data_IF_962922411783
#
_entry.id   IF_962922411783
#
_cell.length_a   1.000
_cell.length_b   1.000
_cell.length_c   1.000
_cell.angle_alpha   90.00
_cell.angle_beta   90.00
_cell.angle_gamma   90.00
#
_symmetry.space_group_name_H-M   'P 1'
#
loop_
_entity.id
_entity.type
_entity.pdbx_description
1 polymer ?
#
# COMPACT_ATOMS: atom_id res chain seq x y z
N UNK A 1 69.82 -9.04 -14.79
CA UNK A 1 68.94 -10.14 -15.64
C UNK A 1 70.00 -10.92 -16.20
N UNK A 2 69.43 -12.27 -15.94
CA UNK A 2 70.75 -13.14 -16.07
C UNK A 2 71.56 -12.90 -17.62
N UNK A 3 72.71 -13.72 -17.36
CA UNK A 3 73.39 -13.91 -19.19
C UNK A 3 73.71 -15.39 -18.63
N UNK A 4 73.18 -16.39 -18.06
CA UNK A 4 73.01 -18.14 -18.07
C UNK A 4 71.48 -17.88 -19.03
N UNK A 5 71.90 -19.36 -19.98
CA UNK A 5 70.84 -19.84 -20.43
C UNK A 5 70.18 -20.66 -19.81
N UNK A 6 68.61 -21.06 -19.70
CA UNK A 6 67.76 -21.48 -18.60
C UNK A 6 66.62 -21.68 -19.42
N UNK A 7 65.50 -22.36 -19.02
CA UNK A 7 64.22 -22.36 -19.27
C UNK A 7 63.02 -21.06 -19.55
N UNK A 8 64.16 -20.15 -19.90
CA UNK A 8 63.17 -18.69 -19.93
C UNK A 8 63.53 -18.49 -21.32
N UNK A 9 62.77 -17.71 -21.97
CA UNK A 9 63.39 -16.77 -23.40
C UNK A 9 64.32 -15.76 -23.01
N UNK A 10 65.37 -16.19 -23.96
CA UNK A 10 66.69 -15.21 -24.03
C UNK A 10 66.51 -14.41 -25.04
N UNK A 11 66.07 -12.82 -24.38
CA UNK A 11 66.41 -12.15 -25.61
C UNK A 11 67.45 -11.53 -25.96
N UNK A 12 67.79 -10.80 -26.86
CA UNK A 12 69.71 -10.63 -27.35
C UNK A 12 69.20 -9.34 -27.04
N UNK A 13 69.30 -8.65 -25.61
CA UNK A 13 69.46 -7.45 -25.14
C UNK A 13 71.06 -6.89 -25.47
N UNK A 14 71.24 -6.01 -26.17
CA UNK A 14 72.57 -5.26 -25.59
C UNK A 14 72.74 -4.81 -24.36
N UNK A 15 74.11 -4.17 -24.69
CA UNK A 15 74.37 -3.40 -22.62
C UNK A 15 73.30 -2.48 -22.41
N UNK A 16 73.29 -1.63 -23.41
CA UNK A 16 72.71 0.07 -23.15
C UNK A 16 71.12 -0.73 -22.97
N UNK A 17 70.40 -1.44 -23.58
CA UNK A 17 69.15 -1.77 -23.49
C UNK A 17 68.94 -2.31 -22.52
N UNK A 18 69.95 -3.39 -21.93
CA UNK A 18 69.79 -3.61 -20.24
C UNK A 18 69.75 -2.98 -19.20
N UNK A 19 70.70 -2.04 -19.86
CA UNK A 19 71.03 -0.70 -18.21
C UNK A 19 69.28 0.28 -18.44
N UNK A 20 69.10 0.38 -19.15
CA UNK A 20 67.81 1.16 -19.14
C UNK A 20 66.90 -0.03 -19.01
N UNK A 21 66.61 -1.40 -19.40
CA UNK A 21 65.46 -2.34 -18.15
C UNK A 21 65.92 -2.34 -16.84
N UNK A 22 66.58 -2.42 -16.30
CA UNK A 22 67.32 -2.62 -15.02
C UNK A 22 66.97 -1.00 -14.74
N UNK A 23 67.33 -0.02 -15.29
CA UNK A 23 66.67 1.21 -14.49
C UNK A 23 65.24 1.52 -14.36
N UNK A 24 64.33 1.08 -15.32
CA UNK A 24 63.11 1.09 -15.15
C UNK A 24 62.27 -0.21 -14.45
N UNK A 25 63.23 -1.32 -13.68
CA UNK A 25 62.70 -2.21 -13.15
C UNK A 25 61.77 -2.06 -11.67
N UNK A 26 62.68 -1.39 -11.14
CA UNK A 26 62.09 -1.05 -9.74
C UNK A 26 61.02 0.27 -10.02
N UNK A 27 60.95 1.28 -10.91
CA UNK A 27 59.51 1.88 -11.28
C UNK A 27 58.55 0.98 -11.42
N UNK A 28 59.06 -0.07 -12.62
CA UNK A 28 57.47 -0.62 -13.04
C UNK A 28 57.05 -2.05 -11.95
N UNK A 29 58.08 -2.83 -11.16
CA UNK A 29 58.01 -3.33 -10.30
C UNK A 29 56.66 -3.02 -9.16
N UNK A 30 57.35 -1.73 -9.11
CA UNK A 30 56.33 -0.85 -7.93
C UNK A 30 56.26 1.07 -8.49
N UNK A 31 55.00 0.81 -9.23
CA UNK A 31 54.77 1.89 -9.53
C UNK A 31 54.52 2.89 -9.17
N UNK A 32 54.50 4.16 -8.47
CA UNK A 32 53.73 5.22 -7.67
C UNK A 32 52.48 5.81 -8.84
N UNK A 33 51.26 5.09 -8.08
CA UNK A 33 50.10 5.77 -8.93
C UNK A 33 49.29 6.56 -7.97
N UNK A 34 49.26 7.40 -8.52
CA UNK A 34 48.42 8.49 -8.08
C UNK A 34 46.75 7.93 -7.48
N UNK A 35 46.62 9.24 -6.80
CA UNK A 35 44.92 8.49 -6.36
C UNK A 35 44.05 7.80 -7.85
N UNK A 36 44.05 8.83 -8.68
CA UNK A 36 43.29 8.10 -9.92
C UNK A 36 43.59 7.19 -10.68
N UNK A 37 44.84 6.53 -10.43
CA UNK A 37 45.58 5.43 -10.95
C UNK A 37 45.41 4.58 -10.21
N UNK A 38 45.63 4.37 -9.06
CA UNK A 38 44.71 3.76 -8.05
C UNK A 38 43.84 3.34 -8.33
N UNK A 39 43.12 4.16 -8.56
CA UNK A 39 41.51 3.29 -8.27
C UNK A 39 41.14 3.21 -9.67
N UNK A 40 41.67 3.35 -10.86
CA UNK A 40 41.54 2.86 -12.13
C UNK A 40 42.12 1.69 -12.17
N UNK A 41 43.70 1.28 -11.36
CA UNK A 41 43.85 0.10 -11.07
C UNK A 41 43.23 -1.01 -10.60
N UNK A 42 42.16 -0.90 -9.45
CA UNK A 42 41.55 -1.42 -8.81
C UNK A 42 40.29 -1.79 -9.36
N UNK A 43 39.79 -0.99 -10.11
CA UNK A 43 38.41 -1.26 -11.01
C UNK A 43 38.75 -2.00 -12.33
N UNK A 44 39.92 -2.04 -12.37
CA UNK A 44 40.36 -3.09 -13.90
C UNK A 44 40.56 -4.58 -12.99
N UNK A 45 41.37 -4.39 -12.18
CA UNK A 45 41.65 -5.90 -11.88
C UNK A 45 40.41 -6.88 -11.11
N UNK A 46 39.32 -6.27 -10.50
CA UNK A 46 38.08 -6.84 -10.19
C UNK A 46 37.36 -6.60 -10.85
N UNK A 47 37.25 -6.17 -12.30
CA UNK A 47 36.74 -6.04 -13.52
C UNK A 47 35.18 -5.48 -13.36
N UNK A 48 35.61 -4.34 -12.51
CA UNK A 48 34.51 -3.52 -12.17
C UNK A 48 33.89 -2.80 -13.46
N UNK A 49 34.76 -2.33 -14.75
CA UNK A 49 34.40 -1.92 -15.57
C UNK A 49 33.76 -2.78 -16.72
N UNK A 50 33.15 -4.04 -16.66
CA UNK A 50 32.54 -4.88 -17.29
C UNK A 50 31.29 -4.51 -17.15
N UNK A 51 30.99 -4.13 -15.83
CA UNK A 51 29.34 -3.69 -15.53
C UNK A 51 28.91 -1.68 -15.52
N UNK A 52 30.07 -1.41 -15.05
CA UNK A 52 29.93 -0.27 -15.08
C UNK A 52 31.15 1.30 -15.81
N UNK A 53 30.59 2.13 -16.20
CA UNK A 53 30.95 3.03 -16.76
C UNK A 53 31.52 3.88 -16.41
N UNK A 54 32.81 4.53 -16.35
CA UNK A 54 33.72 5.84 -15.28
C UNK A 54 34.07 6.40 -16.70
N UNK A 55 34.26 7.59 -16.82
CA UNK A 55 34.78 8.72 -17.98
C UNK A 55 35.23 8.35 -18.99
N UNK A 56 33.93 7.13 -19.89
CA UNK A 56 33.78 7.01 -21.36
C UNK A 56 34.62 5.36 -21.30
N UNK A 57 35.25 4.91 -20.38
CA UNK A 57 35.81 3.81 -19.87
C UNK A 57 34.82 2.46 -19.71
N UNK A 58 34.86 1.29 -19.66
CA UNK A 58 33.93 0.45 -19.22
C UNK A 58 32.40 0.34 -20.09
N UNK A 59 31.82 -0.16 -19.21
CA UNK A 59 30.07 -0.13 -19.34
C UNK A 59 29.94 -1.62 -19.86
N UNK A 60 28.55 -1.91 -20.20
CA UNK A 60 28.29 -3.11 -20.66
C UNK A 60 28.22 -3.44 -22.22
N UNK A 61 28.62 -4.45 -22.29
CA UNK A 61 28.62 -4.68 -24.15
C UNK A 61 27.29 -4.52 -24.82
N UNK A 62 27.13 -4.06 -25.95
CA UNK A 62 25.98 -3.72 -26.33
C UNK A 62 25.13 -5.14 -26.46
N UNK A 63 26.37 -6.69 -26.89
CA UNK A 63 25.78 -7.99 -27.43
C UNK A 63 25.06 -8.16 -25.21
N UNK A 64 25.37 -7.96 -24.59
CA UNK A 64 24.97 -8.37 -23.17
C UNK A 64 23.92 -7.19 -22.51
N UNK A 65 23.47 -6.83 -22.86
CA UNK A 65 22.49 -5.61 -22.51
C UNK A 65 21.00 -6.61 -22.33
N UNK A 66 20.90 -7.08 -23.04
CA UNK A 66 19.82 -8.58 -22.79
C UNK A 66 19.98 -8.88 -21.07
N UNK A 67 21.00 -9.50 -21.23
CA UNK A 67 20.81 -10.32 -20.14
C UNK A 67 21.33 -8.89 -18.47
N UNK A 68 20.39 -7.91 -18.31
CA UNK A 68 20.59 -6.78 -17.52
C UNK A 68 18.65 -6.58 -17.44
N UNK A 69 18.06 -7.25 -16.41
CA UNK A 69 16.97 -7.08 -16.51
C UNK A 69 16.49 -6.13 -15.35
N UNK A 70 15.23 -6.17 -15.20
CA UNK A 70 14.41 -5.80 -14.23
C UNK A 70 12.84 -5.60 -14.13
N UNK A 71 12.26 -5.59 -12.59
CA UNK A 71 11.17 -5.59 -12.01
C UNK A 71 10.25 -4.54 -12.41
N UNK A 72 11.21 -3.47 -13.26
CA UNK A 72 10.18 -2.41 -13.35
C UNK A 72 11.16 -1.70 -14.73
N UNK A 73 9.73 -2.30 -15.88
CA UNK A 73 10.06 -2.46 -17.25
C UNK A 73 10.45 -0.89 -17.74
N UNK A 74 9.23 0.09 -17.27
CA UNK A 74 8.87 1.52 -17.41
C UNK A 74 10.12 2.31 -17.29
N UNK A 75 11.22 1.63 -16.27
CA UNK A 75 12.07 2.65 -15.63
C UNK A 75 13.54 2.48 -17.41
N UNK A 76 12.92 1.68 -18.09
CA UNK A 76 14.07 1.53 -19.16
C UNK A 76 15.06 1.29 -18.59
N UNK A 77 16.12 1.63 -19.21
CA UNK A 77 17.99 1.52 -19.34
C UNK A 77 18.13 1.97 -18.15
N UNK A 78 17.57 2.70 -17.33
CA UNK A 78 17.70 3.06 -16.28
C UNK A 78 17.13 2.03 -14.74
N UNK A 79 16.17 1.41 -15.09
CA UNK A 79 15.90 0.55 -14.09
C UNK A 79 16.70 -0.74 -13.86
N UNK A 80 17.13 -1.24 -15.32
CA UNK A 80 18.00 -2.52 -15.77
C UNK A 80 19.97 -2.33 -16.01
N UNK A 81 20.15 -1.39 -15.98
CA UNK A 81 21.71 -0.94 -16.22
C UNK A 81 22.22 -0.82 -14.91
N UNK A 82 22.99 -1.36 -14.02
CA UNK A 82 24.26 -0.71 -13.55
C UNK A 82 24.87 0.72 -13.58
N UNK A 83 24.39 1.64 -12.67
CA UNK A 83 24.96 3.26 -12.92
C UNK A 83 26.39 3.22 -12.71
N UNK A 84 26.65 4.44 -13.89
CA UNK A 84 28.44 4.59 -14.02
C UNK A 84 28.78 5.39 -12.41
N UNK A 85 30.10 5.25 -12.77
CA UNK A 85 30.82 5.57 -11.50
C UNK A 85 31.48 7.05 -11.43
N UNK A 86 31.25 7.68 -12.50
CA UNK A 86 31.51 8.76 -12.49
C UNK A 86 31.05 9.96 -11.71
N UNK A 87 31.84 10.42 -10.97
CA UNK A 87 31.57 11.48 -9.77
C UNK A 87 31.17 10.65 -8.96
N UNK A 88 30.84 9.46 -8.50
CA UNK A 88 30.44 8.60 -7.34
C UNK A 88 30.53 9.29 -6.31
N UNK A 89 32.30 9.56 -5.77
CA UNK A 89 32.36 10.19 -4.54
C UNK A 89 31.57 11.83 -4.54
N UNK A 90 31.77 12.32 -5.35
CA UNK A 90 30.94 13.28 -5.24
C UNK A 90 29.40 13.64 -4.87
N UNK A 91 29.00 11.96 -5.62
CA UNK A 91 27.22 11.69 -5.31
C UNK A 91 26.95 11.57 -4.02
N UNK A 92 27.85 10.26 -3.50
CA UNK A 92 27.68 9.26 -2.58
C UNK A 92 28.16 9.97 -1.37
N UNK A 93 27.61 9.46 0.06
CA UNK A 93 28.09 10.33 0.85
C UNK A 93 29.14 8.66 1.31
N UNK A 94 30.45 9.53 1.89
CA UNK A 94 31.29 7.89 2.28
C UNK A 94 31.41 6.66 3.01
N UNK A 95 29.98 7.23 3.90
CA UNK A 95 29.35 6.42 4.46
C UNK A 95 28.66 4.89 3.89
N UNK A 96 28.01 5.65 2.97
CA UNK A 96 26.73 4.89 1.74
C UNK A 96 27.87 4.18 0.73
N UNK A 97 29.03 4.98 0.41
CA UNK A 97 29.92 3.78 -0.24
C UNK A 97 30.01 2.51 0.28
N UNK A 98 30.84 2.87 1.56
CA UNK A 98 31.10 1.90 2.55
C UNK A 98 30.16 0.89 2.33
N UNK A 99 29.14 1.24 2.93
CA UNK A 99 27.76 0.34 2.91
C UNK A 99 28.08 -0.21 1.08
N UNK A 100 27.85 0.18 0.34
CA UNK A 100 27.64 -0.58 -1.16
C UNK A 100 28.71 -1.05 -1.16
N UNK A 101 29.86 -1.36 -1.28
CA UNK A 101 31.39 -2.11 -1.44
C UNK A 101 31.73 -2.87 -0.47
N UNK A 102 31.56 -2.72 0.95
CA UNK A 102 31.94 -3.85 1.48
C UNK A 102 30.59 -4.48 2.61
N UNK A 103 29.37 -4.12 2.39
CA UNK A 103 28.24 -4.66 3.01
C UNK A 103 27.33 -5.09 1.78
N UNK A 104 27.46 -4.93 1.07
CA UNK A 104 26.50 -5.37 -0.37
C UNK A 104 25.08 -4.64 -0.44
N UNK A 105 24.70 -3.49 -0.20
CA UNK A 105 23.76 -2.42 0.41
C UNK A 105 23.38 -1.82 -0.61
N UNK A 106 21.72 -1.94 -1.29
CA UNK A 106 21.33 -2.11 -2.81
C UNK A 106 20.25 -0.95 -2.72
N UNK A 107 20.07 -0.11 -3.08
CA UNK A 107 18.78 1.04 -3.02
C UNK A 107 17.99 0.38 -4.45
N UNK A 108 18.06 -0.27 -5.72
CA UNK A 108 17.81 -0.71 -6.97
C UNK A 108 16.95 -1.70 -6.40
N UNK A 109 15.96 -2.21 -5.70
CA UNK A 109 15.55 -3.57 -5.43
C UNK A 109 14.39 -3.95 -6.80
N UNK A 110 14.66 -2.78 -7.74
CA UNK A 110 13.62 -3.84 -8.87
C UNK A 110 15.02 -3.69 -9.77
N UNK A 111 16.13 -3.84 -9.40
CA UNK A 111 17.27 -4.24 -10.39
C UNK A 111 17.85 -5.80 -10.45
N UNK A 112 17.85 -6.68 -11.06
CA UNK A 112 18.01 -8.25 -11.08
C UNK A 112 19.65 -8.25 -10.87
N UNK A 113 20.80 -7.29 -11.19
CA UNK A 113 21.77 -7.42 -11.50
C UNK A 113 22.44 -6.85 -10.46
N UNK A 114 23.45 -8.06 -9.89
CA UNK A 114 24.01 -8.03 -8.39
C UNK A 114 25.51 -7.50 -8.50
N UNK A 115 25.93 -6.79 -7.83
CA UNK A 115 27.64 -6.49 -7.67
C UNK A 115 28.07 -7.30 -6.73
N UNK A 116 29.51 -8.19 -7.24
CA UNK A 116 30.00 -9.03 -6.48
C UNK A 116 30.64 -8.56 -5.35
N UNK A 117 30.71 -8.70 -4.13
CA UNK A 117 31.16 -8.43 -3.36
C UNK A 117 32.71 -9.27 -3.28
N UNK A 118 34.00 -8.03 -3.07
CA UNK A 118 35.24 -8.15 -3.30
C UNK A 118 36.24 -8.31 -1.98
N UNK A 119 35.26 -7.85 -0.61
CA UNK A 119 36.44 -8.10 0.78
C UNK A 119 36.89 -6.53 0.87
N UNK A 120 36.80 -6.36 2.07
CA UNK A 120 37.49 -5.09 2.76
C UNK A 120 38.90 -4.52 2.33
N UNK A 121 39.52 -6.04 2.33
CA UNK A 121 40.95 -5.60 1.96
C UNK A 121 41.07 -5.24 0.85
N UNK A 122 40.57 -5.84 -0.18
CA UNK A 122 40.12 -5.51 -1.67
C UNK A 122 39.71 -3.92 -2.36
N UNK A 123 38.81 -3.30 -1.63
CA UNK A 123 38.19 -2.80 -2.15
C UNK A 123 37.90 -1.29 -1.06
N UNK A 124 38.12 -1.79 0.02
CA UNK A 124 38.22 -0.47 1.11
C UNK A 124 38.77 0.62 0.87
N UNK A 125 39.88 0.56 0.49
CA UNK A 125 40.68 1.77 -0.33
C UNK A 125 39.70 2.92 -1.14
N UNK A 126 38.84 2.20 -1.67
CA UNK A 126 38.32 3.56 -2.78
C UNK A 126 37.04 3.87 -2.45
N UNK A 127 36.61 3.78 -1.05
CA UNK A 127 35.88 4.67 -0.23
C UNK A 127 36.69 5.75 0.02
N UNK A 128 37.75 5.69 0.44
CA UNK A 128 38.25 7.45 0.74
C UNK A 128 39.02 8.01 -1.05
N UNK A 129 39.12 7.12 -1.40
CA UNK A 129 39.73 7.53 -2.56
C UNK A 129 38.44 8.16 -3.57
N UNK A 130 37.39 7.69 -4.02
CA UNK A 130 36.77 8.21 -4.32
C UNK A 130 36.14 9.53 -3.99
N UNK A 131 35.66 9.60 -2.49
CA UNK A 131 35.85 10.98 -1.68
C UNK A 131 36.46 11.79 -2.08
N UNK A 132 38.01 11.74 -2.22
CA UNK A 132 38.90 12.49 -2.44
C UNK A 132 39.00 12.94 -4.43
N UNK A 133 39.20 12.15 -5.25
CA UNK A 133 39.35 12.42 -6.37
C UNK A 133 38.15 12.71 -6.74
N UNK A 134 37.11 12.05 -6.65
CA UNK A 134 35.42 12.43 -7.45
C UNK A 134 35.19 14.15 -6.53
N UNK A 135 35.39 15.37 -7.51
CA UNK A 135 34.89 16.17 -6.96
C UNK A 135 33.86 17.11 -8.05
N UNK A 136 32.99 18.17 -7.74
CA UNK A 136 32.12 19.29 -8.32
C UNK A 136 31.97 19.99 -7.94
N UNK A 137 31.52 20.98 -8.52
CA UNK A 137 31.63 22.56 -8.59
C UNK A 137 30.46 22.61 -6.99
N UNK A 138 30.68 23.88 -6.55
CA UNK A 138 29.69 24.19 -5.34
C UNK A 138 28.25 24.77 -6.27
N UNK A 139 27.59 23.96 -5.56
CA UNK A 139 26.00 24.56 -6.06
C UNK A 139 25.28 25.75 -5.48
N UNK A 140 26.05 26.34 -5.00
CA UNK A 140 25.56 28.29 -4.23
C UNK A 140 24.06 27.40 -3.33
N UNK A 141 23.98 26.72 -2.42
CA UNK A 141 23.11 26.45 -1.28
C UNK A 141 22.58 27.64 -0.62
N UNK A 142 21.35 27.90 -0.70
CA UNK A 142 21.18 29.12 -0.53
C UNK A 142 20.66 28.80 0.88
N UNK A 143 20.61 30.21 1.88
CA UNK A 143 20.38 30.23 3.15
C UNK A 143 18.53 29.64 3.49
N UNK A 144 18.50 29.32 4.47
CA UNK A 144 16.83 28.95 4.72
C UNK A 144 16.44 29.99 6.10
N UNK A 145 15.73 30.72 5.67
CA UNK A 145 15.19 31.82 6.87
C UNK A 145 14.01 31.11 7.98
N UNK A 146 13.45 30.34 7.09
CA UNK A 146 12.20 29.80 8.00
C UNK A 146 12.41 28.02 7.85
N UNK A 147 12.81 26.78 8.61
CA UNK A 147 13.31 25.87 8.26
C UNK A 147 11.56 25.22 8.45
N UNK A 148 10.59 25.75 9.17
CA UNK A 148 9.31 24.90 8.83
C UNK A 148 8.82 25.38 7.37
N UNK A 149 8.95 26.64 7.07
CA UNK A 149 8.41 26.86 5.62
C UNK A 149 8.81 26.20 4.45
N UNK A 150 9.80 26.03 4.80
CA UNK A 150 10.55 25.50 3.90
C UNK A 150 10.49 23.82 3.64
N UNK A 151 10.21 23.28 4.78
CA UNK A 151 9.66 21.71 4.69
C UNK A 151 8.63 21.93 4.86
N UNK A 152 7.43 22.76 4.17
CA UNK A 152 6.56 22.99 4.48
C UNK A 152 6.18 23.10 2.31
N UNK A 153 6.79 24.05 2.44
CA UNK A 153 7.01 24.05 0.61
C UNK A 153 7.77 22.80 0.01
N UNK A 154 8.74 22.05 0.78
CA UNK A 154 9.12 20.82 0.11
C UNK A 154 8.30 19.82 0.40
N UNK A 155 7.22 19.57 1.42
CA UNK A 155 6.46 18.86 1.73
C UNK A 155 4.96 18.84 -0.06
N UNK A 156 4.93 19.87 0.13
CA UNK A 156 3.76 20.33 -0.99
C UNK A 156 4.23 20.01 -2.48
N UNK A 157 5.62 20.29 -3.00
CA UNK A 157 6.40 19.68 -4.14
C UNK A 157 6.78 18.76 -4.39
N UNK A 158 6.76 18.06 -3.55
CA UNK A 158 6.79 16.59 -3.81
C UNK A 158 5.78 15.76 -3.87
N UNK A 159 4.55 16.30 -3.40
CA UNK A 159 3.03 16.08 -3.62
C UNK A 159 2.60 15.86 -5.43
N UNK A 160 1.20 15.69 -5.41
CA UNK A 160 0.69 15.68 -6.82
C UNK A 160 -0.28 17.00 -6.83
N UNK A 161 -0.16 17.89 -5.83
CA UNK A 161 -0.29 19.06 -6.03
C UNK A 161 0.74 20.30 -6.18
N UNK A 162 2.06 19.44 -6.46
CA UNK A 162 3.52 20.11 -6.73
C UNK A 162 3.91 20.10 -7.91
N UNK A 163 5.47 18.90 -7.71
CA UNK A 163 6.15 19.17 -8.66
C UNK A 163 5.64 17.22 -9.43
N UNK A 164 5.14 16.45 -8.52
CA UNK A 164 4.71 15.21 -8.79
C UNK A 164 5.77 13.90 -8.45
N UNK A 165 6.62 14.23 -7.87
CA UNK A 165 8.36 13.81 -7.16
C UNK A 165 7.45 11.94 -7.12
N UNK A 166 6.28 11.98 -6.74
CA UNK A 166 5.39 10.54 -6.45
C UNK A 166 4.89 9.94 -7.30
N UNK A 167 4.61 10.59 -8.52
CA UNK A 167 4.47 10.29 -9.64
C UNK A 167 4.84 8.60 -10.07
N UNK A 168 6.81 9.46 -10.22
CA UNK A 168 7.49 8.24 -10.69
C UNK A 168 8.46 7.47 -9.16
N UNK A 169 8.27 8.46 -8.05
CA UNK A 169 9.15 7.48 -6.87
C UNK A 169 8.31 7.09 -6.01
N UNK A 170 8.96 6.17 -5.36
CA UNK A 170 8.56 5.75 -3.87
C UNK A 170 9.03 7.03 -2.75
N UNK A 171 7.63 6.42 -1.86
CA UNK A 171 7.99 7.80 -0.83
C UNK A 171 7.75 6.69 0.41
N UNK A 172 8.72 6.19 1.57
CA UNK A 172 8.57 5.12 2.35
C UNK A 172 7.80 3.55 2.22
N UNK A 173 8.64 3.01 0.96
CA UNK A 173 7.92 1.84 0.95
C UNK A 173 6.97 1.91 0.07
N UNK A 174 6.23 2.93 -0.23
CA UNK A 174 4.81 2.92 -0.88
C UNK A 174 5.00 4.20 -2.21
N UNK A 175 3.72 3.74 -3.15
CA UNK A 175 4.27 4.38 -4.33
C UNK A 175 2.59 4.89 -4.33
N UNK A 176 2.58 5.81 -5.33
CA UNK A 176 1.17 6.43 -6.04
C UNK A 176 0.79 6.27 -7.45
N UNK A 177 1.55 5.13 -8.43
CA UNK A 177 1.38 5.27 -9.44
C UNK A 177 2.45 3.82 -10.17
N UNK A 178 2.45 3.45 -11.08
CA UNK A 178 2.63 2.10 -11.75
C UNK A 178 4.35 2.04 -11.79
N UNK A 179 4.52 3.06 -12.08
CA UNK A 179 6.21 3.33 -11.86
C UNK A 179 6.56 3.65 -10.52
N UNK A 180 8.14 2.85 -10.04
CA UNK A 180 8.21 2.96 -8.83
C UNK A 180 9.84 3.02 -8.86
N UNK A 181 10.56 4.17 -8.95
CA UNK A 181 11.97 4.71 -8.95
C UNK A 181 12.12 4.32 -7.15
N UNK A 182 13.49 5.16 -7.46
CA UNK A 182 14.02 5.53 -5.86
C UNK A 182 12.89 6.28 -4.91
N UNK A 183 13.51 4.94 -3.24
CA UNK A 183 12.43 5.80 -2.60
C UNK A 183 12.87 7.09 -2.31
N UNK A 184 12.31 8.68 -1.86
CA UNK A 184 12.66 9.69 -1.82
C UNK A 184 13.07 9.85 -0.13
N UNK A 185 12.31 9.30 0.64
CA UNK A 185 12.16 9.54 2.40
C UNK A 185 14.05 8.61 2.73
N UNK A 186 14.94 7.66 1.48
CA UNK A 186 16.22 7.79 2.04
C UNK A 186 17.28 8.37 1.33
N UNK A 187 16.75 9.34 0.77
CA UNK A 187 17.96 10.00 -0.12
C UNK A 187 19.05 10.62 0.58
N UNK A 188 18.49 11.29 1.42
CA UNK A 188 19.18 12.27 2.27
C UNK A 188 20.51 11.34 2.79
N UNK A 189 19.70 9.96 3.10
CA UNK A 189 20.99 9.29 4.16
C UNK A 189 22.52 9.03 3.11
N UNK A 190 21.99 8.62 1.48
CA UNK A 190 22.76 8.42 1.06
C UNK A 190 23.62 9.36 -0.12
N UNK A 191 22.94 10.24 -0.61
CA UNK A 191 23.78 11.78 -1.51
C UNK A 191 24.03 12.97 -0.77
N UNK A 192 25.30 13.36 -1.52
CA UNK A 192 25.85 14.74 -1.17
C UNK A 192 24.53 15.69 -1.23
N UNK A 193 24.48 16.83 -0.41
CA UNK A 193 23.48 18.01 -0.35
C UNK A 193 23.91 18.34 -1.98
N UNK A 194 25.22 18.55 -1.64
CA UNK A 194 25.46 19.65 -3.27
C UNK A 194 25.35 18.85 -4.77
N UNK A 195 25.60 17.87 -4.57
CA UNK A 195 24.97 16.83 -6.01
C UNK A 195 24.00 16.88 -5.97
N UNK A 196 23.11 16.95 -5.03
CA UNK A 196 21.56 17.00 -5.08
C UNK A 196 21.16 18.28 -5.85
N UNK A 197 21.87 19.39 -5.38
CA UNK A 197 21.45 20.40 -5.97
C UNK A 197 21.92 21.21 -7.20
N UNK A 198 23.22 20.36 -7.88
CA UNK A 198 23.27 20.05 -9.03
C UNK A 198 22.58 19.27 -10.52
N UNK A 199 22.05 17.65 -9.37
CA UNK A 199 21.39 17.31 -10.39
C UNK A 199 19.65 17.50 -10.33
N UNK A 200 19.32 18.25 -9.88
CA UNK A 200 18.11 18.72 -10.25
C UNK A 200 17.73 19.90 -10.67
N UNK A 201 18.99 20.89 -10.82
CA UNK A 201 19.01 21.83 -12.15
C UNK A 201 18.74 21.15 -13.28
N UNK A 202 20.15 20.55 -13.36
CA UNK A 202 20.09 19.75 -15.17
C UNK A 202 20.30 18.47 -14.54
N UNK A 203 19.10 17.29 -14.43
CA UNK A 203 19.38 16.03 -14.63
C UNK A 203 20.30 15.30 -15.75
N UNK A 204 20.06 15.86 -17.15
CA UNK A 204 20.48 15.69 -18.37
C UNK A 204 21.64 15.31 -18.17
N UNK A 205 22.64 16.29 -17.24
CA UNK A 205 24.35 16.45 -17.39
C UNK A 205 24.38 15.18 -17.06
N UNK A 206 23.94 14.21 -16.42
CA UNK A 206 24.86 13.27 -15.29
C UNK A 206 23.82 12.01 -16.01
N UNK A 207 22.65 11.80 -16.12
CA UNK A 207 22.37 10.86 -17.04
C UNK A 207 21.59 11.44 -18.85
N UNK A 208 22.33 11.37 -19.65
CA UNK A 208 21.59 12.12 -20.97
C UNK A 208 20.35 11.33 -21.48
N UNK A 209 19.79 9.96 -20.71
CA UNK A 209 18.35 9.49 -21.09
C UNK A 209 17.54 9.35 -19.85
N UNK A 210 17.90 10.31 -18.75
CA UNK A 210 17.28 10.37 -17.64
C UNK A 210 15.70 10.54 -18.01
N UNK A 211 14.76 9.84 -17.10
CA UNK A 211 13.38 10.09 -17.71
C UNK A 211 12.80 11.01 -16.51
N UNK A 212 13.46 11.25 -15.52
CA UNK A 212 13.39 12.86 -14.45
C UNK A 212 13.07 13.81 -15.16
N UNK A 213 12.26 14.81 -15.30
CA UNK A 213 11.87 15.73 -16.04
C UNK A 213 13.00 17.19 -15.18
N UNK A 214 13.20 17.66 -16.39
CA UNK A 214 13.76 19.20 -15.86
C UNK A 214 13.08 20.37 -15.27
N UNK A 215 12.75 20.57 -14.07
CA UNK A 215 11.99 21.35 -13.44
C UNK A 215 12.40 22.41 -13.46
N UNK A 216 13.49 22.94 -13.47
CA UNK A 216 13.73 24.23 -13.69
C UNK A 216 14.83 24.99 -14.78
N UNK A 217 13.96 24.42 -16.24
CA UNK A 217 14.77 25.00 -17.38
C UNK A 217 15.73 26.02 -17.38
N UNK A 218 16.85 26.79 -17.44
CA UNK A 218 17.56 27.68 -17.35
C UNK A 218 17.48 28.35 -15.69
N UNK A 219 17.01 27.72 -15.06
CA UNK A 219 17.18 28.33 -13.69
C UNK A 219 15.77 28.91 -13.23
N UNK A 220 14.93 28.89 -14.48
CA UNK A 220 13.20 29.38 -14.23
C UNK A 220 12.01 27.63 -13.63
N UNK A 221 11.63 28.24 -12.20
CA UNK A 221 11.09 27.06 -11.63
C UNK A 221 9.87 26.83 -12.71
N UNK A 222 9.29 25.99 -12.70
CA UNK A 222 7.91 25.37 -13.36
C UNK A 222 6.73 25.65 -11.90
N UNK A 223 7.19 25.39 -11.23
CA UNK A 223 5.73 26.27 -10.51
C UNK A 223 6.33 27.58 -9.42
N UNK A 224 6.52 28.72 -10.01
CA UNK A 224 6.51 30.18 -9.27
C UNK A 224 5.62 30.59 -8.17
N UNK A 225 4.52 30.16 -8.19
CA UNK A 225 3.86 30.20 -6.88
C UNK A 225 4.14 29.62 -5.57
N UNK A 226 5.58 28.84 -6.10
CA UNK A 226 6.02 28.04 -4.20
C UNK A 226 7.07 28.86 -4.42
N UNK A 227 7.24 30.02 -3.21
CA UNK A 227 8.91 30.27 -2.48
C UNK A 227 8.69 31.12 -3.52
N UNK A 228 7.83 31.96 -4.06
CA UNK A 228 8.64 32.88 -5.23
C UNK A 228 9.23 32.40 -6.52
N UNK A 229 9.00 31.27 -7.14
CA UNK A 229 9.58 30.90 -8.10
C UNK A 229 11.30 30.87 -8.12
N UNK A 230 12.00 31.37 -6.93
CA UNK A 230 13.22 30.91 -6.60
C UNK A 230 13.74 29.17 -6.62
N UNK A 231 14.62 29.06 -8.13
CA UNK A 231 14.97 27.85 -7.86
C UNK A 231 15.92 27.55 -6.86
N UNK A 232 16.64 27.69 -6.45
CA UNK A 232 17.57 27.62 -5.30
C UNK A 232 16.93 27.34 -3.90
N UNK A 233 15.86 28.43 -3.29
CA UNK A 233 15.16 27.84 -2.48
C UNK A 233 14.50 26.90 -2.57
N UNK A 234 13.68 26.29 -3.47
CA UNK A 234 12.80 25.18 -4.06
C UNK A 234 13.55 24.16 -3.95
N UNK A 235 15.08 23.49 -4.03
CA UNK A 235 15.46 22.72 -4.32
C UNK A 235 16.10 22.49 -2.52
N UNK A 236 16.36 23.55 -2.04
CA UNK A 236 16.72 23.49 -0.72
C UNK A 236 15.54 22.83 0.19
N UNK A 237 14.62 23.68 -0.04
CA UNK A 237 13.11 22.72 0.63
C UNK A 237 13.11 21.81 0.33
N UNK A 238 13.02 20.79 -0.78
CA UNK A 238 12.89 19.93 -1.45
C UNK A 238 14.01 18.83 -0.43
N UNK A 239 15.46 19.30 -0.54
CA UNK A 239 16.48 18.63 0.87
C UNK A 239 15.75 18.79 1.93
N UNK A 240 15.57 19.58 2.68
CA UNK A 240 14.90 19.96 3.79
C UNK A 240 13.98 19.42 4.25
N UNK A 241 13.16 19.18 3.39
CA UNK A 241 11.84 18.34 4.30
C UNK A 241 12.14 16.81 4.06
N UNK A 242 12.84 16.29 2.65
CA UNK A 242 13.51 14.97 2.93
C UNK A 242 14.59 14.70 3.77
N UNK A 243 15.29 15.69 4.78
CA UNK A 243 16.34 15.28 6.26
C UNK A 243 15.22 14.99 7.04
N UNK A 244 14.52 15.04 6.94
CA UNK A 244 13.12 14.01 8.15
C UNK A 244 13.10 12.58 7.92
N UNK A 245 13.92 11.86 6.72
CA UNK A 245 14.04 10.50 6.18
C UNK A 245 12.75 9.66 6.31
N UNK A 246 12.65 9.12 7.26
CA UNK A 246 11.39 7.96 7.17
C UNK A 246 10.42 8.47 7.97
N UNK A 247 10.52 9.43 8.60
CA UNK A 247 9.65 10.58 9.58
C UNK A 247 9.19 12.00 8.69
N UNK A 248 8.86 12.46 7.57
CA UNK A 248 9.15 13.03 6.84
C UNK A 248 7.08 13.03 6.66
N UNK A 249 6.46 14.33 7.03
CA UNK A 249 5.58 13.90 6.55
C UNK A 249 4.75 13.42 4.95
N UNK A 250 4.08 12.42 5.10
CA UNK A 250 3.68 11.85 3.95
C UNK A 250 3.05 12.94 3.05
N UNK A 251 3.85 12.78 1.72
CA UNK A 251 3.48 14.21 0.28
C UNK A 251 1.78 13.74 -0.09
N UNK A 252 0.75 15.10 -0.06
CA UNK A 252 -0.34 14.31 -0.53
C UNK A 252 -0.10 14.08 -2.00
N UNK A 253 -1.09 12.94 -2.01
CA UNK A 253 -1.32 12.14 -3.42
C UNK A 253 -0.53 10.93 -3.18
N UNK A 254 0.32 10.64 -2.13
CA UNK A 254 0.69 9.52 -1.99
C UNK A 254 0.17 8.87 -1.36
N UNK A 255 -0.81 7.50 -1.65
CA UNK A 255 -2.15 6.98 -1.34
C UNK A 255 -3.18 7.58 -1.68
N UNK A 256 -3.55 8.13 -2.73
CA UNK A 256 -5.05 8.05 -3.61
C UNK A 256 -5.53 6.16 -3.65
N UNK A 257 -5.42 5.33 -2.32
CA UNK A 257 -6.26 4.23 -2.24
C UNK A 257 -7.30 5.10 -1.60
N UNK A 258 -8.58 5.71 -2.37
CA UNK A 258 -9.73 5.83 -1.59
C UNK A 258 -9.84 5.35 -0.87
N UNK A 259 -10.04 5.79 0.82
CA UNK A 259 -10.70 4.90 1.71
C UNK A 259 -11.84 4.23 1.32
N UNK A 260 -12.90 5.33 0.56
CA UNK A 260 -13.68 4.88 -0.19
C UNK A 260 -13.81 3.38 -0.75
N UNK A 261 -14.81 2.55 -0.33
CA UNK A 261 -15.02 1.22 -1.20
C UNK A 261 -16.34 1.56 -2.07
N UNK A 262 -15.88 1.64 -3.18
CA UNK A 262 -17.73 1.49 -4.21
C UNK A 262 -17.72 0.30 -4.44
N UNK A 263 -19.37 0.61 -5.09
CA UNK A 263 -20.23 -0.90 -5.74
C UNK A 263 -20.13 -0.56 -6.87
N UNK A 264 -19.52 -1.29 -7.75
CA UNK A 264 -20.17 -0.94 -9.02
C UNK A 264 -21.00 -1.76 -9.53
N UNK A 265 -20.90 -3.04 -10.41
CA UNK A 265 -21.82 -3.79 -11.38
C UNK A 265 -21.52 -5.04 -10.25
N UNK A 266 -20.90 -5.58 -9.47
CA UNK A 266 -21.21 -6.61 -8.26
C UNK A 266 -20.90 -6.26 -6.91
N UNK A 267 -21.64 -7.06 -5.73
CA UNK A 267 -21.46 -6.65 -4.54
C UNK A 267 -19.72 -6.28 -4.01
N UNK A 268 -19.94 -5.42 -3.38
CA UNK A 268 -18.95 -5.71 -2.51
C UNK A 268 -18.58 -5.31 -0.61
N UNK A 269 -17.39 -5.99 -0.07
CA UNK A 269 -17.50 -6.43 1.38
C UNK A 269 -16.72 -5.85 2.19
N UNK A 270 -16.66 -5.72 3.11
CA UNK A 270 -15.89 -4.54 3.53
C UNK A 270 -16.16 -5.50 5.49
N UNK A 271 -14.70 -5.79 5.91
CA UNK A 271 -14.89 -6.57 7.66
C UNK A 271 -14.27 -5.24 8.57
N UNK A 272 -14.58 -5.98 9.36
CA UNK A 272 -14.14 -5.47 10.49
C UNK A 272 -14.29 -4.41 11.86
N UNK A 273 -14.25 -3.37 12.76
CA UNK A 273 -15.14 -2.50 13.91
C UNK A 273 -15.80 -1.80 13.18
N UNK A 274 -17.08 -1.44 13.95
CA UNK A 274 -17.89 -0.45 12.69
C UNK A 274 -18.96 -0.29 14.05
N UNK A 275 -19.95 0.66 13.60
CA UNK A 275 -20.69 1.51 14.30
C UNK A 275 -21.99 0.12 14.92
N UNK A 276 -22.21 -0.70 14.21
CA UNK A 276 -23.02 -1.99 14.35
C UNK A 276 -22.11 -3.06 15.09
N UNK A 277 -21.03 -2.91 15.44
CA UNK A 277 -20.53 -3.82 16.51
C UNK A 277 -18.61 -4.44 16.23
N UNK A 278 -17.78 -4.99 16.75
CA UNK A 278 -16.70 -5.27 16.82
C UNK A 278 -16.28 -6.14 15.79
N UNK A 279 -17.24 -6.58 15.03
CA UNK A 279 -17.39 -8.19 13.90
C UNK A 279 -17.98 -7.92 12.63
N UNK A 280 -18.35 -6.28 12.39
CA UNK A 280 -18.88 -5.71 11.28
C UNK A 280 -19.10 -6.66 10.27
N UNK A 281 -19.86 -7.01 9.18
CA UNK A 281 -19.73 -7.31 7.74
C UNK A 281 -20.36 -5.88 7.21
N UNK A 282 -20.04 -4.97 6.40
CA UNK A 282 -20.40 -4.80 5.44
C UNK A 282 -20.82 -4.98 4.33
N UNK A 283 -21.97 -4.79 3.62
CA UNK A 283 -22.18 -5.40 2.32
C UNK A 283 -22.87 -4.67 1.41
N UNK A 284 -22.09 -3.30 0.37
CA UNK A 284 -22.81 -2.97 -0.66
C UNK A 284 -23.22 -3.59 -2.14
N UNK A 285 -24.66 -3.11 -2.50
CA UNK A 285 -25.30 -4.07 -3.62
C UNK A 285 -25.04 -3.06 -4.70
N UNK A 286 -24.85 -3.14 -5.92
CA UNK A 286 -25.23 -2.42 -7.33
C UNK A 286 -26.38 -1.63 -6.82
N UNK A 287 -27.78 -1.88 -6.68
CA UNK A 287 -28.50 -1.01 -6.68
C UNK A 287 -28.91 0.29 -5.26
N UNK A 288 -27.41 0.58 -5.23
CA UNK A 288 -26.92 1.37 -3.95
C UNK A 288 -27.92 1.36 -3.23
N UNK A 289 -28.48 0.53 -2.13
CA UNK A 289 -28.88 0.07 -0.94
C UNK A 289 -27.76 -0.88 -0.79
N UNK A 290 -27.58 -0.37 0.98
CA UNK A 290 -26.29 -1.53 1.81
C UNK A 290 -26.92 -2.12 2.86
N UNK A 291 -26.13 -2.78 3.33
CA UNK A 291 -26.41 -3.32 4.69
C UNK A 291 -25.11 -3.62 5.71
N UNK A 292 -25.18 -4.00 6.64
CA UNK A 292 -24.28 -4.18 8.19
C UNK A 292 -25.06 -5.01 8.64
N UNK A 293 -23.98 -6.35 9.29
CA UNK A 293 -24.60 -6.94 9.79
C UNK A 293 -23.35 -7.26 11.29
N UNK A 294 -23.88 -7.96 12.16
CA UNK A 294 -23.23 -8.09 13.46
C UNK A 294 -22.69 -9.72 13.50
N UNK A 295 -20.99 -10.04 13.04
CA UNK A 295 -21.17 -11.34 13.05
C UNK A 295 -21.01 -11.91 14.40
N UNK A 296 -20.61 -10.89 15.54
CA UNK A 296 -20.75 -11.49 16.52
C UNK A 296 -22.07 -11.84 17.80
N UNK A 297 -23.12 -11.71 17.39
CA UNK A 297 -24.68 -11.85 17.68
C UNK A 297 -25.43 -12.13 16.46
N UNK A 298 -25.08 -12.45 15.23
CA UNK A 298 -25.72 -12.76 14.21
C UNK A 298 -26.65 -12.29 13.64
N UNK A 299 -26.61 -10.98 13.54
CA UNK A 299 -27.83 -10.06 13.56
C UNK A 299 -27.79 -8.67 12.37
N UNK A 300 -28.96 -8.55 12.11
CA UNK A 300 -28.74 -7.39 10.89
C UNK A 300 -28.49 -6.20 11.82
N UNK A 301 -28.15 -5.31 11.53
CA UNK A 301 -28.21 -3.82 12.34
C UNK A 301 -28.13 -2.31 11.81
N UNK A 302 -27.67 -2.66 10.63
CA UNK A 302 -28.34 -1.27 9.75
C UNK A 302 -28.47 -1.46 8.14
N UNK A 303 -29.39 -0.74 7.55
CA UNK A 303 -29.55 -0.56 6.04
C UNK A 303 -29.26 0.61 5.78
N UNK A 304 -28.71 0.94 4.69
CA UNK A 304 -28.61 2.32 4.53
C UNK A 304 -28.63 2.58 2.78
N UNK A 305 -28.86 3.89 2.14
CA UNK A 305 -29.11 4.37 0.34
C UNK A 305 -27.55 5.05 0.09
N UNK A 306 -27.50 4.88 -1.16
CA UNK A 306 -26.57 5.96 -1.38
C UNK A 306 -24.72 5.48 -1.57
N UNK A 307 -23.65 5.82 -1.30
CA UNK A 307 -22.19 5.61 -0.90
C UNK A 307 -22.66 4.57 0.19
N UNK A 308 -21.35 3.42 -0.10
CA UNK A 308 -21.41 2.37 0.65
C UNK A 308 -20.80 2.64 1.56
N UNK A 309 -19.04 2.61 1.74
CA UNK A 309 -18.55 2.58 3.20
C UNK A 309 -17.18 3.17 2.66
N UNK A 310 -16.44 3.81 3.99
CA UNK A 310 -14.96 4.07 3.86
C UNK A 310 -14.66 2.76 5.01
N UNK A 311 -13.05 2.54 4.29
CA UNK A 311 -12.24 1.62 5.36
C UNK A 311 -10.89 1.77 5.52
N UNK A 312 -10.89 1.90 6.91
CA UNK A 312 -9.33 2.19 7.43
C UNK A 312 -9.02 0.68 8.33
N UNK A 313 -7.96 0.40 8.81
CA UNK A 313 -6.72 -0.36 9.29
C UNK A 313 -7.70 -1.42 10.38
N UNK A 314 -8.62 -2.49 9.86
CA UNK A 314 -9.37 -3.20 10.64
C UNK A 314 -11.09 -2.35 11.19
N UNK A 315 -11.12 -1.60 10.03
CA UNK A 315 -12.55 -0.72 10.68
C UNK A 315 -13.47 -0.26 9.00
N UNK A 316 -14.53 -0.32 9.13
CA UNK A 316 -15.43 0.43 8.63
C UNK A 316 -16.48 1.74 8.95
N UNK A 317 -16.70 2.34 8.08
CA UNK A 317 -18.03 3.31 7.89
C UNK A 317 -18.92 3.28 7.30
N UNK A 318 -20.38 3.38 7.27
CA UNK A 318 -21.19 3.65 6.48
C UNK A 318 -21.37 4.88 6.03
N UNK A 319 -21.14 5.14 4.89
CA UNK A 319 -21.11 6.65 3.92
C UNK A 319 -22.01 7.11 3.33
N UNK A 320 -23.32 6.37 3.25
CA UNK A 320 -24.41 6.60 2.54
C UNK A 320 -25.61 7.55 3.93
N UNK A 321 -26.90 7.89 3.09
CA UNK A 321 -27.75 8.60 3.60
C UNK A 321 -28.91 7.72 3.70
N UNK A 322 -30.09 7.77 4.67
CA UNK A 322 -31.23 7.49 4.40
C UNK A 322 -31.12 5.85 5.61
N UNK A 323 -30.47 5.73 6.42
CA UNK A 323 -30.20 4.89 7.24
C UNK A 323 -31.24 4.39 8.21
N UNK A 324 -32.04 3.03 7.97
CA UNK A 324 -32.50 2.28 9.10
C UNK A 324 -31.76 1.58 10.18
N UNK A 325 -31.83 1.79 11.28
CA UNK A 325 -30.96 0.54 12.26
C UNK A 325 -32.35 -0.51 13.14
N UNK A 326 -31.71 -1.27 13.16
CA UNK A 326 -31.99 -3.06 13.58
C UNK A 326 -31.77 -2.76 14.82
N UNK A 327 -32.58 -2.96 15.96
CA UNK A 327 -32.26 -3.79 17.34
C UNK A 327 -31.04 -4.20 17.72
N UNK A 328 -30.03 -4.09 18.81
CA UNK A 328 -28.95 -5.15 19.21
C UNK A 328 -29.65 -6.36 19.68
N UNK A 329 -28.46 -7.40 19.68
CA UNK A 329 -28.85 -8.31 20.46
C UNK A 329 -29.60 -9.51 19.51
N UNK A 330 -29.41 -11.04 19.66
CA UNK A 330 -29.25 -12.22 18.76
C UNK A 330 -30.69 -12.33 17.87
N UNK A 331 -30.74 -12.10 16.80
CA UNK A 331 -31.85 -12.77 15.79
C UNK A 331 -32.74 -13.58 16.32
N UNK A 332 -32.99 -14.64 16.93
CA UNK A 332 -33.83 -15.88 17.40
C UNK A 332 -33.59 -16.19 18.69
N UNK A 333 -35.04 -15.97 19.08
CA UNK A 333 -34.88 -16.15 20.70
C UNK A 333 -36.41 -17.26 20.89
N UNK A 334 -35.93 -18.09 22.18
CA UNK A 334 -37.20 -19.09 23.17
C UNK A 334 -37.55 -18.11 24.00
N UNK A 335 -38.61 -17.34 23.79
CA UNK A 335 -39.54 -16.58 24.69
C UNK A 335 -40.22 -17.23 25.83
N UNK A 336 -40.45 -17.20 27.10
CA UNK A 336 -41.31 -18.18 27.92
C UNK A 336 -42.32 -17.56 27.93
N UNK A 337 -42.43 -16.38 28.11
CA UNK A 337 -43.90 -15.23 28.20
C UNK A 337 -43.39 -14.05 26.78
N UNK A 338 -44.43 -13.75 26.28
CA UNK A 338 -44.22 -12.47 25.36
C UNK A 338 -43.48 -11.55 26.16
N UNK A 339 -44.38 -11.34 27.46
CA UNK A 339 -43.37 -10.25 28.74
C UNK A 339 -42.20 -10.37 28.80
N UNK A 340 -41.16 -11.12 28.30
CA UNK A 340 -39.85 -11.56 29.20
C UNK A 340 -39.08 -10.64 28.17
N UNK A 341 -37.94 -10.31 28.61
CA UNK A 341 -37.01 -9.20 28.20
C UNK A 341 -36.42 -9.68 26.93
N UNK A 342 -36.53 -8.89 25.46
CA UNK A 342 -35.15 -9.76 24.87
C UNK A 342 -33.77 -9.92 25.41
N UNK A 343 -32.93 -11.17 24.84
CA UNK A 343 -31.51 -10.81 25.51
C UNK A 343 -30.47 -9.87 24.49
N UNK A 344 -29.72 -9.27 25.47
CA UNK A 344 -28.69 -8.27 25.30
C UNK A 344 -27.65 -8.89 26.19
N UNK A 345 -26.37 -8.97 25.37
CA UNK A 345 -25.00 -8.44 26.04
C UNK A 345 -24.65 -7.89 27.09
N UNK A 346 -24.75 -8.49 27.88
CA UNK A 346 -24.34 -8.04 29.51
C UNK A 346 -23.27 -7.59 29.65
N UNK A 347 -22.53 -6.39 30.42
CA UNK A 347 -21.19 -6.15 30.56
C UNK A 347 -20.38 -7.19 30.89
N UNK A 348 -20.95 -8.83 31.85
CA UNK A 348 -20.01 -9.56 32.53
C UNK A 348 -20.37 -10.81 31.65
N UNK A 349 -20.91 -10.71 30.76
CA UNK A 349 -21.58 -12.10 29.95
C UNK A 349 -20.72 -12.44 28.89
N UNK A 350 -19.34 -13.01 29.01
CA UNK A 350 -18.63 -13.20 27.59
C UNK A 350 -18.82 -14.17 26.75
N UNK A 351 -19.96 -15.46 27.58
CA UNK A 351 -20.34 -16.12 26.95
C UNK A 351 -21.23 -15.81 26.25
N UNK A 352 -21.88 -14.68 25.20
CA UNK A 352 -23.08 -14.32 24.52
C UNK A 352 -22.11 -14.11 23.62
N UNK A 353 -23.27 -14.65 22.39
CA UNK A 353 -23.92 -15.51 21.94
C UNK A 353 -24.08 -16.73 21.83
N UNK A 354 -22.79 -17.22 22.56
CA UNK A 354 -22.65 -18.89 22.73
C UNK A 354 -23.45 -19.73 23.54
N UNK A 355 -23.79 -19.04 24.61
CA UNK A 355 -24.82 -19.35 25.71
C UNK A 355 -26.36 -19.80 25.50
N UNK A 356 -26.61 -18.74 23.98
CA UNK A 356 -28.35 -18.93 23.49
C UNK A 356 -27.93 -20.08 22.49
N UNK A 357 -26.95 -21.22 22.01
CA UNK A 357 -26.62 -22.01 21.00
C UNK A 357 -26.25 -21.22 19.51
N UNK A 358 -25.15 -19.50 19.93
CA UNK A 358 -25.42 -19.24 18.63
C UNK A 358 -23.83 -19.64 18.10
N UNK A 359 -23.39 -19.66 17.53
CA UNK A 359 -21.99 -19.74 16.35
C UNK A 359 -21.56 -19.55 14.93
N UNK A 360 -21.10 -18.42 14.86
CA UNK A 360 -20.71 -17.81 13.37
C UNK A 360 -19.79 -18.98 12.68
N UNK A 361 -20.32 -19.87 11.31
CA UNK A 361 -19.81 -20.44 10.46
C UNK A 361 -19.09 -19.92 9.13
N UNK A 362 -19.57 -18.39 8.91
CA UNK A 362 -18.65 -17.92 7.54
C UNK A 362 -19.61 -17.14 7.31
N UNK A 363 -19.63 -17.34 5.38
CA UNK A 363 -19.56 -17.20 4.74
C UNK A 363 -19.28 -17.48 3.39
N UNK A 364 -20.39 -17.94 2.34
CA UNK A 364 -20.30 -18.01 1.04
C UNK A 364 -20.47 -16.93 -0.12
N UNK A 365 -19.86 -16.86 -1.30
CA UNK A 365 -20.40 -15.82 -1.99
C UNK A 365 -21.03 -16.42 -3.48
N UNK A 366 -22.04 -15.90 -3.67
CA UNK A 366 -22.27 -16.09 -5.20
C UNK A 366 -21.57 -15.76 -6.34
N UNK A 367 -22.35 -16.01 -7.55
CA UNK A 367 -21.96 -14.83 -8.89
C UNK A 367 -21.70 -13.55 -8.73
N UNK A 368 -22.72 -13.18 -8.32
CA UNK A 368 -22.44 -11.74 -7.72
C UNK A 368 -21.62 -10.92 -7.05
N UNK A 369 -21.10 -11.88 -6.01
CA UNK A 369 -20.39 -11.51 -4.58
C UNK A 369 -21.52 -11.20 -3.87
N UNK A 370 -22.83 -11.57 -4.04
CA UNK A 370 -23.61 -11.70 -2.57
C UNK A 370 -23.11 -12.59 -1.55
N UNK A 371 -23.31 -12.25 -0.24
CA UNK A 371 -22.92 -13.18 0.88
C UNK A 371 -24.32 -14.07 1.53
N UNK A 372 -24.20 -15.17 1.39
CA UNK A 372 -24.62 -16.22 2.12
C UNK A 372 -24.53 -16.64 3.38
N UNK A 373 -24.89 -15.50 4.56
CA UNK A 373 -24.09 -15.87 6.14
C UNK A 373 -24.46 -17.09 6.26
N UNK A 374 -23.81 -18.01 7.59
CA UNK A 374 -23.98 -19.04 7.85
C UNK A 374 -23.69 -18.93 9.74
N UNK A 375 -24.52 -19.61 9.96
CA UNK A 375 -24.41 -19.85 11.14
C UNK A 375 -25.53 -20.39 11.76
N UNK A 376 -25.20 -21.25 12.98
CA UNK A 376 -25.89 -22.00 13.80
C UNK A 376 -27.13 -21.03 14.96
N UNK A 377 -28.20 -21.44 15.15
CA UNK A 377 -28.79 -21.36 16.30
C UNK A 377 -29.24 -22.73 17.31
N UNK A 378 -28.58 -23.49 17.66
CA UNK A 378 -28.88 -24.62 18.98
C UNK A 378 -28.56 -25.80 17.66
N UNK A 379 -29.49 -26.43 17.42
CA UNK A 379 -29.27 -27.71 16.38
C UNK A 379 -30.13 -27.16 14.94
N UNK A 380 -29.81 -25.77 14.79
CA UNK A 380 -30.90 -25.74 13.58
C UNK A 380 -29.59 -24.09 12.66
N UNK A 381 -29.17 -24.91 11.36
CA UNK A 381 -28.58 -24.50 10.93
C UNK A 381 -29.40 -23.39 10.06
N UNK A 382 -28.74 -22.21 9.96
CA UNK A 382 -29.12 -20.74 9.09
C UNK A 382 -28.14 -20.46 7.88
N UNK A 383 -29.13 -20.62 6.95
CA UNK A 383 -28.64 -19.55 5.80
C UNK A 383 -29.22 -18.28 5.64
N UNK A 384 -28.52 -17.20 6.01
CA UNK A 384 -29.20 -15.53 5.90
C UNK A 384 -28.43 -14.99 4.89
N UNK A 385 -28.84 -14.56 3.74
CA UNK A 385 -28.95 -13.86 2.42
C UNK A 385 -29.73 -12.81 2.27
N UNK A 386 -28.87 -11.25 1.14
CA UNK A 386 -30.04 -10.55 1.27
C UNK A 386 -29.57 -10.81 -0.42
N UNK A 387 -31.05 -9.71 -1.07
CA UNK A 387 -31.14 -9.48 -2.95
C UNK A 387 -30.96 -8.06 -2.70
N UNK A 388 -30.73 -6.92 -3.56
CA UNK A 388 -30.69 -5.73 -3.46
C UNK A 388 -32.51 -6.48 -5.15
N UNK A 389 -33.73 -5.58 -4.72
CA UNK A 389 -34.80 -5.97 -6.21
C UNK A 389 -34.94 -4.43 -6.50
N UNK A 390 -35.73 -4.03 -7.47
CA UNK A 390 -36.33 -2.85 -7.76
C UNK A 390 -38.02 -3.45 -7.54
N UNK A 391 -38.73 -1.95 -7.18
CA UNK A 391 -40.01 -2.56 -7.32
C UNK A 391 -40.77 -2.33 -8.51
N UNK A 392 -41.79 -2.43 -9.58
CA UNK A 392 -42.86 -1.69 -10.35
C UNK A 392 -42.06 -0.09 -10.77
N UNK A 393 -42.24 0.76 -9.69
CA UNK A 393 -41.35 2.25 -9.95
C UNK A 393 -40.16 2.47 -10.06
N UNK A 394 -39.26 1.40 -9.77
CA UNK A 394 -37.64 1.53 -10.17
C UNK A 394 -37.00 1.31 -8.44
N UNK A 395 -37.75 2.05 -7.91
CA UNK A 395 -37.34 2.07 -6.43
C UNK A 395 -36.37 1.11 -6.02
N UNK A 396 -35.09 0.66 -5.11
CA UNK A 396 -34.62 -0.48 -4.26
C UNK A 396 -34.96 -0.75 -3.13
N UNK A 397 -34.65 -1.79 -3.36
CA UNK A 397 -35.78 -2.77 -1.85
C UNK A 397 -34.65 -3.74 -1.35
N UNK A 398 -34.44 -4.51 -0.27
CA UNK A 398 -34.03 -6.02 -0.07
C UNK A 398 -34.73 -7.09 0.20
N UNK A 399 -35.04 -7.96 -0.70
CA UNK A 399 -35.42 -8.97 -0.21
C UNK A 399 -34.72 -9.95 0.54
N UNK A 400 -34.95 -10.14 1.58
CA UNK A 400 -34.04 -11.11 2.86
C UNK A 400 -34.70 -12.65 2.78
N UNK A 401 -33.50 -13.86 2.47
CA UNK A 401 -34.49 -15.12 2.76
C UNK A 401 -33.18 -15.77 4.00
N UNK A 402 -34.52 -16.11 4.96
CA UNK A 402 -33.67 -17.06 6.15
C UNK A 402 -33.70 -18.27 5.77
N UNK A 403 -32.78 -19.80 5.43
CA UNK A 403 -32.91 -20.80 5.31
C UNK A 403 -33.15 -21.44 6.81
N UNK A 404 -33.43 -22.33 7.27
CA UNK A 404 -33.47 -22.96 8.69
C UNK A 404 -33.47 -24.36 7.98
N UNK A 405 -32.36 -25.28 8.38
CA UNK A 405 -31.88 -26.58 8.25
C UNK A 405 -32.02 -27.17 9.83
N UNK A 406 -33.05 -28.09 10.28
CA UNK A 406 -32.93 -28.76 11.25
C UNK A 406 -33.10 -30.23 11.08
N UNK A 407 -32.40 -31.08 11.45
CA UNK A 407 -32.42 -32.97 11.89
C UNK A 407 -33.53 -33.73 12.53
N UNK A 408 -33.95 -32.67 13.13
CA UNK A 408 -35.39 -33.19 14.14
C UNK A 408 -36.37 -31.81 14.15
N UNK A 409 -37.26 -32.06 14.57
CA UNK A 409 -38.72 -30.75 15.08
C UNK A 409 -38.05 -30.04 15.88
N UNK A 410 -38.20 -28.90 15.40
CA UNK A 410 -37.65 -27.97 16.65
C UNK A 410 -38.47 -27.62 17.72
N UNK A 411 -38.20 -27.51 18.82
CA UNK A 411 -39.64 -26.13 19.92
C UNK A 411 -39.61 -24.79 19.09
N UNK A 412 -41.18 -23.90 19.16
CA UNK A 412 -41.30 -22.99 18.81
C UNK A 412 -40.57 -22.07 19.51
N UNK A 413 -39.81 -21.16 18.15
CA UNK A 413 -38.85 -19.77 18.88
C UNK A 413 -39.68 -18.39 17.74
N UNK A 414 -38.60 -17.07 18.27
CA UNK A 414 -39.43 -15.70 17.95
C UNK A 414 -38.15 -15.70 16.97
N UNK A 415 -38.27 -14.72 15.84
CA UNK A 415 -37.44 -14.01 15.17
C UNK A 415 -37.63 -13.13 15.60
N UNK A 416 -36.73 -11.71 15.70
CA UNK A 416 -37.04 -10.39 16.19
C UNK A 416 -36.76 -9.47 14.47
N UNK A 417 -37.86 -9.53 14.12
CA UNK A 417 -38.04 -8.74 12.95
C UNK A 417 -37.48 -7.23 12.46
N UNK A 418 -37.79 -6.55 13.33
CA UNK A 418 -37.62 -4.99 13.63
C UNK A 418 -37.89 -4.61 15.17
N UNK A 419 -37.61 -3.69 15.73
CA UNK A 419 -38.38 -2.81 16.70
C UNK A 419 -38.23 -1.06 15.88
N UNK A 420 -38.85 -0.36 16.62
CA UNK A 420 -39.31 1.09 16.39
C UNK A 420 -40.14 1.72 17.38
N UNK A 421 -39.92 3.06 17.33
CA UNK A 421 -40.65 4.00 18.33
C UNK A 421 -42.25 3.85 17.71
N UNK A 422 -42.45 3.95 16.86
CA UNK A 422 -43.83 3.43 15.79
C UNK A 422 -43.96 2.86 15.20
N UNK A 423 -44.94 1.78 15.36
CA UNK A 423 -45.40 0.66 14.62
C UNK A 423 -47.02 0.80 14.38
N UNK A 424 -47.21 0.80 12.92
CA UNK A 424 -48.34 0.20 12.18
C UNK A 424 -48.51 -0.47 11.70
N UNK A 425 -49.20 -1.59 11.83
CA UNK A 425 -50.02 -3.02 11.89
C UNK A 425 -50.79 -2.63 10.47
N UNK A 426 -50.53 -3.06 8.89
CA UNK A 426 -51.21 -2.90 8.21
C UNK A 426 -52.30 -3.95 7.87
N UNK A 427 -51.33 -4.99 7.82
CA UNK A 427 -51.40 -6.91 7.95
C UNK A 427 -50.92 -7.08 8.61
N UNK A 428 -51.22 -8.70 9.16
CA UNK A 428 -50.50 -9.83 9.78
C UNK A 428 -49.24 -10.02 8.92
N UNK A 429 -48.97 -9.40 7.70
CA UNK A 429 -47.52 -9.46 6.93
C UNK A 429 -47.35 -8.51 6.61
N UNK A 430 -48.17 -7.13 6.39
CA UNK A 430 -47.33 -5.65 6.40
C UNK A 430 -47.36 -4.88 7.25
N UNK A 431 -46.03 -4.27 7.87
CA UNK A 431 -45.72 -3.35 9.25
C UNK A 431 -44.90 -2.06 8.90
N UNK A 432 -45.56 -0.94 9.16
CA UNK A 432 -44.29 0.05 8.89
C UNK A 432 -44.02 0.21 10.50
N UNK A 433 -42.02 0.72 10.62
CA UNK A 433 -41.76 0.67 11.72
C UNK A 433 -40.88 1.63 11.19
N UNK A 434 -41.34 3.23 12.34
CA UNK A 434 -40.66 4.69 12.27
C UNK A 434 -40.82 4.55 10.71
N UNK A 435 -39.67 4.51 9.17
CA UNK A 435 -39.45 4.91 8.46
C UNK A 435 -39.24 3.52 7.25
N UNK A 436 -39.53 2.44 8.08
CA UNK A 436 -39.19 1.13 7.51
C UNK A 436 -40.39 0.22 6.94
N UNK A 437 -40.65 0.00 5.92
CA UNK A 437 -42.01 -0.74 5.39
C UNK A 437 -41.48 -2.30 5.24
N UNK A 438 -41.52 -3.14 6.04
CA UNK A 438 -41.70 -4.56 6.29
C UNK A 438 -42.80 -5.30 5.76
N UNK A 439 -42.56 -6.10 4.81
CA UNK A 439 -43.26 -6.89 3.95
C UNK A 439 -42.85 -8.75 4.28
N UNK A 440 -43.66 -9.23 4.87
CA UNK A 440 -43.44 -10.82 5.08
C UNK A 440 -43.88 -11.76 4.07
N UNK A 441 -43.05 -12.09 3.32
CA UNK A 441 -43.56 -12.89 1.70
C UNK A 441 -43.65 -14.05 1.56
N UNK A 442 -42.72 -14.57 2.99
CA UNK A 442 -43.40 -16.23 2.79
C UNK A 442 -44.79 -16.00 3.80
N UNK A 443 -45.37 -17.78 4.20
CA UNK A 443 -46.58 -17.69 5.10
C UNK A 443 -46.20 -18.08 6.25
N UNK A 444 -46.01 -16.50 6.67
CA UNK A 444 -45.95 -16.53 8.50
C UNK A 444 -46.46 -15.27 8.49
N UNK A 445 -46.56 -15.02 9.67
CA UNK A 445 -46.97 -14.04 10.08
C UNK A 445 -46.69 -13.12 11.57
N UNK A 446 -46.75 -11.66 11.40
CA UNK A 446 -45.77 -10.84 12.51
C UNK A 446 -47.07 -10.84 13.86
N UNK A 447 -46.39 -11.00 15.00
CA UNK A 447 -47.08 -10.28 16.51
C UNK A 447 -46.31 -8.97 16.48
N UNK A 448 -47.09 -7.78 17.00
CA UNK A 448 -46.31 -6.80 17.98
C UNK A 448 -46.16 -6.53 19.29
N UNK A 449 -45.29 -6.60 19.87
CA UNK A 449 -45.10 -6.19 21.01
C UNK A 449 -44.86 -4.87 21.64
N UNK A 450 -45.92 -4.31 22.62
CA UNK A 450 -45.45 -3.31 22.44
C UNK A 450 -44.84 -2.68 23.96
N UNK A 451 -44.00 -1.51 23.79
CA UNK A 451 -42.71 -1.02 24.66
C UNK A 451 -42.33 0.30 24.44
N UNK A 452 -41.35 0.78 25.04
CA UNK A 452 -40.98 2.08 24.47
C UNK A 452 -40.22 1.84 23.07
N UNK A 453 -39.41 1.01 22.92
CA UNK A 453 -39.46 0.32 21.78
C UNK A 453 -39.93 -0.63 21.28
N UNK A 454 -41.39 -0.60 20.49
CA UNK A 454 -41.95 -1.24 20.41
C UNK A 454 -41.33 -2.43 19.51
N UNK A 455 -41.59 -3.77 18.86
CA UNK A 455 -40.87 -5.27 18.66
C UNK A 455 -41.58 -5.86 17.62
N UNK A 456 -41.15 -6.11 16.34
CA UNK A 456 -41.75 -6.98 15.14
C UNK A 456 -41.72 -8.46 15.63
N UNK A 457 -41.91 -9.34 15.99
CA UNK A 457 -41.52 -10.39 16.30
C UNK A 457 -42.31 -11.44 15.40
N UNK A 458 -42.00 -12.43 14.34
CA UNK A 458 -42.60 -13.47 13.91
C UNK A 458 -42.12 -15.04 14.72
N UNK A 459 -43.45 -15.80 15.07
CA UNK A 459 -43.21 -17.08 15.42
C UNK A 459 -42.99 -18.06 14.30
N UNK A 460 -41.87 -18.78 14.43
CA UNK A 460 -41.03 -19.94 13.75
C UNK A 460 -41.43 -21.40 14.62
N UNK A 461 -42.29 -22.53 13.89
CA UNK A 461 -41.92 -23.58 13.96
C UNK A 461 -40.96 -24.24 12.74
N UNK A 462 -39.83 -24.76 13.02
CA UNK A 462 -39.00 -25.28 12.43
C UNK A 462 -39.09 -27.01 12.41
N UNK A 463 -39.92 -27.58 11.01
CA UNK A 463 -39.75 -29.12 11.35
C UNK A 463 -38.22 -30.36 11.04
N UNK A 464 -38.52 -31.33 11.22
CA UNK A 464 -37.02 -32.17 10.33
C UNK A 464 -37.23 -31.54 8.67
N UNK A 465 -36.04 -31.34 8.02
CA UNK A 465 -36.07 -30.42 7.03
C UNK A 465 -34.98 -29.34 6.86
N UNK A 466 -35.98 -28.47 5.84
CA UNK A 466 -35.88 -26.91 5.64
C UNK A 466 -37.18 -26.36 5.78
N UNK A 467 -37.35 -25.01 6.74
CA UNK A 467 -38.03 -24.34 6.28
C UNK A 467 -37.61 -22.88 5.95
N UNK A 468 -38.33 -21.84 5.29
CA UNK A 468 -37.97 -20.54 4.73
C UNK A 468 -38.59 -19.36 5.46
N UNK A 469 -37.98 -18.49 5.28
CA UNK A 469 -38.78 -16.72 5.85
C UNK A 469 -38.30 -15.96 5.15
N UNK A 470 -39.00 -15.34 4.46
CA UNK A 470 -38.76 -14.22 3.44
C UNK A 470 -39.04 -13.19 3.61
N UNK A 471 -38.66 -11.79 3.54
CA UNK A 471 -38.97 -10.60 3.98
C UNK A 471 -38.79 -9.60 3.26
N UNK A 472 -39.51 -8.68 2.64
CA UNK A 472 -38.64 -7.50 2.12
C UNK A 472 -38.89 -6.12 2.93
N UNK A 473 -37.57 -5.43 3.07
CA UNK A 473 -37.21 -3.94 3.53
C UNK A 473 -37.45 -3.19 1.76
N UNK A 474 -38.03 -2.29 2.48
CA UNK A 474 -37.96 -0.72 1.63
C UNK A 474 -38.10 0.40 2.61
N UNK A 475 -37.37 1.17 2.60
CA UNK A 475 -37.42 2.51 3.38
C UNK A 475 -36.96 4.09 2.41
#
# INVERSE_FOLDING_TARGET
MSEASGPWPRFDLNAEQRSWITQALPRAEHPQLDDPQRINKTLVTFNCIACHERTGVGGIAPDRHALFTSTQPSLGDQGRLPPPLTHVGAKLTTHWLAEVLLRGKRQRDYMDAAMPQFGEANVGHLVELFGKVDTLESAGVPQVASAEDSKKAGHEMVGSGGLSCIACHEFNGQKSGEVSALDLAQLTGRLKKNWFHLYLREPSRFHPTVIMPTYWPDGVAARADILGGDAGQQIEALWTYLEDGPRAKKPVGLSRQSNELRVGDVTEMCRGQSPVGYRGIGVGYPERIHLAFDAGEMALRQLWKGEFASVDSGSFRPRGTDSISFPPGIPFHRLKSLDDHWPYKGKANHLFPQDHGYQFRGYHLDAARRPTLLYDYGDIAVEDFFEDVRDREGKPYFTRTIRLAASVEQSPFYFRAAAGKKIVTQSERQLIIDKLQLRIASDHKAIVRDGDNGEVLIPLTVPKGRSTLTLEYQW
#
